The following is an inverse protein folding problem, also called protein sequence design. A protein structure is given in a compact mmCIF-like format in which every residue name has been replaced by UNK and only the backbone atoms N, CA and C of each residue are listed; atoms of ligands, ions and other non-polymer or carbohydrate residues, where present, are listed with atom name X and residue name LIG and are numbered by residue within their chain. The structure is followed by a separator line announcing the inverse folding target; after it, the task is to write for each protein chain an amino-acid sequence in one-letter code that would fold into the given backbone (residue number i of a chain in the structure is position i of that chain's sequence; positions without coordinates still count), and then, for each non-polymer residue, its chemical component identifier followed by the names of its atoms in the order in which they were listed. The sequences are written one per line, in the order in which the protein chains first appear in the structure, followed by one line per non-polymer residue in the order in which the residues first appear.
data_IF_280374988845
#
_entry.id   IF_280374988845
#
_cell.length_a   1.000
_cell.length_b   1.000
_cell.length_c   1.000
_cell.angle_alpha   90.00
_cell.angle_beta   90.00
_cell.angle_gamma   90.00
#
_symmetry.space_group_name_H-M   'P 1'
#
loop_
_entity.id
_entity.type
_entity.pdbx_description
1 polymer ?
#
# COMPACT_ATOMS: atom_id res chain seq x y z
N UNK A 1 43.21 64.52 -14.84
CA UNK A 1 42.51 63.93 -15.62
C UNK A 1 42.30 62.48 -15.13
N UNK A 2 41.27 61.79 -14.61
CA UNK A 2 40.48 61.23 -13.95
C UNK A 2 39.23 60.20 -14.92
N UNK A 3 39.90 59.18 -15.49
CA UNK A 3 39.11 58.64 -16.11
C UNK A 3 38.06 57.83 -15.34
N UNK A 4 36.58 57.62 -15.22
CA UNK A 4 35.48 57.01 -14.43
C UNK A 4 35.01 56.17 -15.50
N UNK A 5 35.44 54.83 -15.17
CA UNK A 5 34.68 53.45 -15.71
C UNK A 5 33.35 53.22 -15.22
N UNK A 6 32.36 53.42 -15.75
CA UNK A 6 31.09 52.87 -15.36
C UNK A 6 30.49 51.60 -15.78
N UNK A 7 30.66 50.35 -15.03
CA UNK A 7 30.34 49.19 -15.20
C UNK A 7 29.26 48.81 -15.02
N UNK A 8 28.20 48.75 -16.23
CA UNK A 8 26.74 48.52 -16.31
C UNK A 8 27.11 47.10 -16.13
N UNK A 9 26.35 46.17 -14.55
CA UNK A 9 26.07 45.27 -14.46
C UNK A 9 24.57 44.82 -15.00
N UNK A 10 24.83 44.28 -16.05
CA UNK A 10 23.19 43.67 -16.52
C UNK A 10 22.84 43.16 -15.58
N UNK A 11 22.00 42.75 -14.62
CA UNK A 11 20.96 41.49 -13.99
C UNK A 11 20.38 40.56 -15.09
N UNK A 12 20.66 40.07 -15.46
CA UNK A 12 20.03 38.93 -16.35
C UNK A 12 18.87 38.27 -15.44
N UNK A 13 18.17 38.51 -15.30
CA UNK A 13 17.05 37.77 -14.37
C UNK A 13 16.39 36.75 -15.12
N UNK A 14 17.32 35.49 -15.42
CA UNK A 14 16.35 34.17 -15.63
C UNK A 14 15.48 33.61 -14.82
N UNK A 15 14.38 33.89 -14.87
CA UNK A 15 13.31 33.58 -14.53
C UNK A 15 13.42 31.68 -14.29
N UNK A 16 13.95 31.29 -13.37
CA UNK A 16 13.76 29.63 -12.92
C UNK A 16 12.09 30.01 -13.06
N UNK A 17 11.27 28.86 -14.01
CA UNK A 17 10.09 28.60 -13.77
C UNK A 17 10.14 27.11 -12.99
N UNK A 18 9.91 27.60 -12.54
CA UNK A 18 9.56 26.41 -11.12
C UNK A 18 8.45 25.35 -12.01
N UNK A 19 8.74 24.40 -12.29
CA UNK A 19 7.65 23.28 -12.80
C UNK A 19 7.69 23.06 -11.71
N UNK A 20 6.39 23.18 -10.45
CA UNK A 20 5.55 22.19 -9.65
C UNK A 20 5.11 21.01 -10.91
N UNK A 21 6.36 19.88 -10.57
CA UNK A 21 5.57 18.88 -11.10
C UNK A 21 4.99 18.16 -9.15
N UNK A 22 3.34 17.96 -9.60
CA UNK A 22 2.92 17.48 -9.04
C UNK A 22 3.49 16.14 -8.56
N UNK A 23 3.77 16.26 -7.31
CA UNK A 23 5.09 14.57 -6.68
C UNK A 23 3.25 13.84 -6.68
N UNK A 24 3.30 12.71 -7.51
CA UNK A 24 2.04 11.75 -6.98
C UNK A 24 2.76 10.97 -5.89
N UNK A 25 2.18 11.70 -5.06
CA UNK A 25 2.34 10.91 -3.14
C UNK A 25 1.83 10.07 -3.27
N UNK A 26 2.18 8.88 -3.15
CA UNK A 26 1.56 7.81 -2.08
C UNK A 26 1.57 7.73 -0.92
N UNK A 27 0.31 7.02 -0.26
CA UNK A 27 0.29 6.86 1.12
C UNK A 27 0.60 5.88 1.64
N UNK A 28 1.95 5.36 2.79
CA UNK A 28 2.04 4.78 3.36
C UNK A 28 2.00 4.65 5.06
N UNK A 29 1.20 3.72 5.83
CA UNK A 29 1.34 3.71 7.54
C UNK A 29 2.20 2.45 7.65
N UNK A 30 3.06 2.31 8.09
CA UNK A 30 4.48 1.30 8.75
C UNK A 30 4.27 1.25 9.98
N UNK A 31 3.88 0.33 10.83
CA UNK A 31 3.49 0.66 12.72
C UNK A 31 4.57 -0.73 12.38
N UNK A 32 6.02 -0.50 13.86
CA UNK A 32 6.59 -1.61 13.59
C UNK A 32 6.25 -2.28 14.49
N UNK A 33 5.44 -2.52 15.20
CA UNK A 33 4.47 -3.07 16.38
C UNK A 33 2.92 -4.06 15.54
N UNK A 34 2.69 -4.63 15.08
CA UNK A 34 1.40 -5.27 14.83
C UNK A 34 0.04 -4.40 15.06
N UNK A 35 -0.75 -3.62 14.35
CA UNK A 35 -0.72 -4.14 12.74
C UNK A 35 0.20 -3.51 12.09
N UNK A 36 0.42 -3.69 10.82
CA UNK A 36 0.88 -3.18 9.43
C UNK A 36 -0.32 -2.58 8.61
N UNK A 37 -0.28 -1.62 8.27
CA UNK A 37 -1.24 -0.91 7.13
C UNK A 37 -0.18 0.13 6.40
N UNK A 38 -0.87 -0.34 5.07
CA UNK A 38 -0.11 0.36 3.86
C UNK A 38 -1.25 0.78 2.72
N UNK A 39 -0.82 1.80 2.37
CA UNK A 39 -2.08 2.85 1.18
C UNK A 39 -1.41 3.04 -0.01
N UNK A 40 -1.43 2.69 -1.13
CA UNK A 40 -0.86 2.80 -2.36
C UNK A 40 -2.18 3.81 -3.22
N UNK A 41 -1.68 4.58 -4.06
CA UNK A 41 -2.43 5.44 -4.58
C UNK A 41 -2.20 6.06 -5.97
N UNK A 42 -2.80 5.22 -6.97
CA UNK A 42 -2.06 5.97 -8.49
C UNK A 42 -3.48 6.75 -9.15
N UNK A 43 -2.42 8.01 -9.20
CA UNK A 43 -3.35 9.60 -9.39
C UNK A 43 -3.34 9.18 -11.11
N UNK A 44 -2.74 7.93 -12.20
CA UNK A 44 -3.25 7.88 -13.52
C UNK A 44 -4.81 8.09 -13.52
N UNK A 45 -5.27 6.58 -12.72
CA UNK A 45 -6.47 5.99 -12.83
C UNK A 45 -7.36 6.82 -11.76
N UNK A 46 -6.87 6.78 -10.28
CA UNK A 46 -7.49 7.07 -9.31
C UNK A 46 -7.79 6.01 -8.34
N UNK A 47 -7.17 4.73 -8.92
CA UNK A 47 -7.19 3.52 -7.89
C UNK A 47 -6.57 3.92 -6.82
N UNK A 48 -7.13 3.44 -5.31
CA UNK A 48 -6.49 3.22 -4.14
C UNK A 48 -6.47 1.78 -3.79
N UNK A 49 -5.09 1.08 -3.34
CA UNK A 49 -5.02 -0.19 -2.86
C UNK A 49 -4.02 -0.21 -1.62
N UNK A 50 -4.80 -1.10 -0.66
CA UNK A 50 -3.98 -1.07 0.84
C UNK A 50 -4.27 -2.23 1.27
N UNK A 51 -3.17 -2.55 2.36
CA UNK A 51 -3.44 -3.80 3.15
C UNK A 51 -3.29 -3.34 4.15
N UNK A 52 -3.58 -4.38 5.28
CA UNK A 52 -3.74 -4.30 6.51
C UNK A 52 -3.92 -5.68 7.24
N UNK A 53 -2.48 -6.17 8.18
CA UNK A 53 -2.36 -7.03 9.12
C UNK A 53 -2.62 -6.62 10.87
N UNK A 54 -3.28 -7.66 11.41
CA UNK A 54 -3.27 -7.81 12.87
C UNK A 54 -3.25 -8.85 13.40
N UNK A 55 -2.06 -9.04 14.05
CA UNK A 55 -1.60 -9.75 15.19
C UNK A 55 -2.53 -10.23 16.38
N UNK A 56 -2.80 -11.55 17.05
CA UNK A 56 -3.62 -11.67 18.32
C UNK A 56 -2.40 -13.00 18.73
N UNK A 57 -1.52 -13.04 19.61
CA UNK A 57 -1.26 -14.37 20.25
C UNK A 57 -1.60 -14.52 21.75
N UNK A 58 -2.15 -15.59 21.94
CA UNK A 58 -2.30 -16.20 23.06
C UNK A 58 -1.27 -16.92 23.47
N UNK A 59 -1.26 -17.92 24.61
CA UNK A 59 -1.24 -19.01 24.91
C UNK A 59 -0.99 -20.03 24.33
N UNK A 60 -0.06 -20.90 23.37
CA UNK A 60 -0.27 -21.65 22.59
C UNK A 60 -1.50 -21.61 21.46
N UNK A 61 -1.67 -20.44 21.10
CA UNK A 61 -2.63 -20.02 19.64
C UNK A 61 -1.52 -18.58 19.15
N UNK A 62 -1.75 -18.09 18.03
CA UNK A 62 -1.50 -17.00 16.81
C UNK A 62 -2.89 -17.18 16.02
N UNK A 63 -3.63 -16.01 16.03
CA UNK A 63 -4.29 -15.37 15.36
C UNK A 63 -3.99 -14.19 14.31
N UNK A 64 -4.22 -14.44 13.45
CA UNK A 64 -3.87 -12.97 12.40
C UNK A 64 -5.26 -12.55 11.33
N UNK A 65 -5.40 -11.45 10.92
CA UNK A 65 -6.04 -10.69 10.68
C UNK A 65 -5.34 -10.28 9.36
N UNK A 66 -5.78 -10.71 8.12
CA UNK A 66 -4.94 -9.60 6.75
C UNK A 66 -5.93 -9.47 5.72
N UNK A 67 -6.45 -7.85 5.58
CA UNK A 67 -7.22 -7.72 4.66
C UNK A 67 -6.46 -7.24 3.47
N UNK A 68 -6.99 -7.36 2.48
CA UNK A 68 -6.41 -6.31 0.99
C UNK A 68 -7.29 -6.04 0.65
N UNK A 69 -6.85 -4.35 0.29
CA UNK A 69 -8.26 -3.50 -0.26
C UNK A 69 -7.76 -2.99 -1.38
N UNK A 70 -9.08 -2.37 -2.03
CA UNK A 70 -9.27 -1.96 -3.78
C UNK A 70 -10.42 -1.08 -3.70
N UNK A 71 -9.83 0.62 -4.14
CA UNK A 71 -11.41 1.11 -4.58
C UNK A 71 -10.95 2.06 -5.75
N UNK A 72 -11.96 2.74 -6.18
CA UNK A 72 -11.52 3.03 -6.88
C UNK A 72 -12.08 4.81 -6.69
N UNK A 73 -11.84 6.03 -7.87
CA UNK A 73 -11.79 7.23 -7.64
C UNK A 73 -11.72 7.96 -6.01
N UNK A 74 -10.50 7.65 -5.56
CA UNK A 74 -9.87 8.26 -4.27
C UNK A 74 -9.72 9.67 -4.62
N UNK A 75 -10.49 10.35 -4.78
CA UNK A 75 -10.05 11.99 -4.98
C UNK A 75 -11.42 12.53 -3.71
N UNK A 76 -11.75 11.60 -3.25
CA UNK A 76 -12.82 11.94 -2.58
C UNK A 76 -12.41 11.66 -0.82
N UNK A 77 -13.07 12.18 0.06
CA UNK A 77 -12.47 11.51 1.39
C UNK A 77 -13.06 10.17 2.16
N UNK A 78 -14.14 9.86 1.29
CA UNK A 78 -14.85 8.61 1.89
C UNK A 78 -14.64 7.81 0.43
N UNK A 79 -13.98 6.41 0.19
CA UNK A 79 -13.84 5.70 -0.81
C UNK A 79 -14.25 4.47 -0.56
N UNK A 80 -15.22 4.08 -0.99
CA UNK A 80 -15.86 2.75 -1.26
C UNK A 80 -14.61 1.52 -2.02
N UNK A 81 -14.51 1.11 -0.95
CA UNK A 81 -13.51 -0.69 -1.51
C UNK A 81 -13.94 -1.57 -0.92
N UNK A 82 -13.79 -2.56 -1.79
CA UNK A 82 -13.60 -3.80 -2.10
C UNK A 82 -12.62 -4.45 -1.42
N UNK A 83 -13.13 -5.44 -0.07
CA UNK A 83 -12.19 -6.33 0.35
C UNK A 83 -11.87 -7.40 0.82
N UNK A 84 -10.76 -8.19 0.88
CA UNK A 84 -11.03 -9.72 0.20
C UNK A 84 -9.51 -9.96 1.68
N UNK A 85 -10.05 -11.53 2.31
CA UNK A 85 -8.92 -12.36 3.13
C UNK A 85 -7.53 -12.26 2.42
N UNK A 86 -6.56 -11.61 3.13
CA UNK A 86 -5.14 -12.31 2.16
C UNK A 86 -4.44 -13.01 3.28
N UNK A 87 -5.01 -14.08 4.31
CA UNK A 87 -4.27 -14.54 4.66
C UNK A 87 -4.10 -15.91 3.99
N UNK A 88 -3.21 -16.37 4.17
CA UNK A 88 -2.17 -17.37 2.98
C UNK A 88 -2.96 -19.07 3.78
N UNK A 89 -3.77 -19.53 2.54
CA UNK A 89 -4.53 -21.03 2.71
C UNK A 89 -6.04 -21.10 3.00
N UNK A 90 -6.88 -19.80 2.86
CA UNK A 90 -7.83 -19.25 3.21
C UNK A 90 -8.56 -19.23 1.84
N UNK A 91 -9.51 -19.76 1.57
CA UNK A 91 -10.02 -19.52 0.04
C UNK A 91 -10.90 -18.03 0.10
N UNK A 92 -10.50 -18.20 -1.03
CA UNK A 92 -10.99 -16.46 -0.78
C UNK A 92 -12.03 -16.17 -1.07
N UNK A 93 -12.30 -16.13 0.70
CA UNK A 93 -14.15 -15.73 0.68
C UNK A 93 -14.39 -14.52 0.33
N UNK A 94 -16.07 -14.78 0.10
CA UNK A 94 -16.78 -13.47 -0.71
C UNK A 94 -16.13 -11.59 -0.07
N UNK A 95 -16.41 -11.65 -1.50
CA UNK A 95 -15.33 -9.81 -1.29
C UNK A 95 -16.26 -9.03 -0.34
N UNK A 96 -15.62 -8.70 -0.01
CA UNK A 96 -16.98 -7.93 1.54
C UNK A 96 -16.55 -6.14 0.97
N UNK A 97 -17.91 -5.60 1.33
CA UNK A 97 -16.99 -4.24 1.10
C UNK A 97 -17.18 -3.31 2.56
N UNK A 98 -16.42 -2.43 1.73
CA UNK A 98 -15.84 -1.63 3.15
C UNK A 98 -15.83 0.08 2.42
N UNK A 99 -15.60 1.02 3.14
CA UNK A 99 -14.85 2.52 3.33
C UNK A 99 -13.74 2.80 3.31
N UNK A 100 -12.81 3.52 2.69
CA UNK A 100 -11.69 3.80 3.58
C UNK A 100 -11.91 5.47 3.27
N UNK A 101 -11.57 6.09 4.83
CA UNK A 101 -12.16 7.39 4.95
C UNK A 101 -10.76 7.72 5.44
N UNK A 102 -10.32 9.70 4.44
CA UNK A 102 -9.18 9.71 4.71
C UNK A 102 -9.09 11.04 5.37
N UNK A 103 -9.25 11.26 6.87
CA UNK A 103 -9.78 12.91 7.50
C UNK A 103 -8.44 13.00 8.24
N UNK A 104 -7.65 14.52 8.18
CA UNK A 104 -6.71 14.75 9.13
C UNK A 104 -5.44 14.03 9.35
N UNK A 105 -5.44 13.59 8.40
CA UNK A 105 -3.79 12.67 7.87
C UNK A 105 -4.26 11.52 8.67
N UNK A 106 -5.20 10.76 8.87
CA UNK A 106 -5.81 9.92 9.24
C UNK A 106 -6.04 8.71 8.09
N UNK A 107 -6.13 7.62 8.32
CA UNK A 107 -6.82 6.57 7.09
C UNK A 107 -7.80 5.78 8.40
N UNK A 108 -9.10 5.74 7.94
CA UNK A 108 -10.23 5.03 9.18
C UNK A 108 -10.60 3.78 7.57
N UNK A 109 -10.39 2.64 8.02
CA UNK A 109 -10.94 1.32 7.17
C UNK A 109 -12.13 0.93 8.04
N UNK A 110 -13.32 1.44 7.50
CA UNK A 110 -14.12 0.98 8.03
C UNK A 110 -15.17 -0.50 7.20
N UNK A 111 -15.05 -1.34 7.61
CA UNK A 111 -15.83 -3.14 7.57
C UNK A 111 -17.17 -3.36 8.04
N UNK A 112 -17.96 -4.30 7.44
CA UNK A 112 -19.22 -4.40 8.18
C UNK A 112 -18.27 -5.71 8.68
N UNK A 113 -19.09 -5.67 10.40
CA UNK A 113 -18.44 -6.65 11.80
C UNK A 113 -18.73 -8.21 11.09
N UNK A 114 -19.72 -8.13 10.70
CA UNK A 114 -20.48 -9.43 10.09
C UNK A 114 -20.14 -10.23 8.98
N UNK A 115 -19.35 -9.27 8.39
CA UNK A 115 -19.23 -9.95 7.03
C UNK A 115 -17.30 -10.06 7.44
N UNK A 116 -16.52 -10.14 8.62
CA UNK A 116 -15.09 -9.92 8.46
C UNK A 116 -14.92 -11.81 7.96
N UNK A 117 -14.06 -11.90 7.88
CA UNK A 117 -13.22 -13.21 7.53
C UNK A 117 -12.71 -13.60 9.07
N UNK A 118 -13.17 -15.28 9.18
CA UNK A 118 -12.99 -16.36 10.62
C UNK A 118 -12.15 -15.05 11.40
N UNK A 119 -10.38 -15.99 11.58
CA UNK A 119 -10.40 -14.88 12.38
C UNK A 119 -10.22 -13.32 13.05
N UNK A 120 -10.40 -12.69 11.80
CA UNK A 120 -10.71 -11.20 11.90
C UNK A 120 -11.07 -10.64 12.74
N UNK A 121 -12.51 -10.99 13.38
CA UNK A 121 -13.88 -10.84 14.22
C UNK A 121 -13.11 -11.24 15.74
N UNK A 122 -11.99 -12.30 15.99
CA UNK A 122 -12.03 -12.57 17.11
C UNK A 122 -10.43 -11.24 17.54
N UNK A 123 -9.29 -11.41 16.19
CA UNK A 123 -8.13 -10.74 16.12
C UNK A 123 -8.40 -8.99 16.67
N UNK A 124 -8.99 -8.30 15.72
CA UNK A 124 -9.49 -6.68 15.87
C UNK A 124 -9.36 -6.18 16.83
N UNK A 125 -10.53 -6.84 17.41
CA UNK A 125 -11.06 -5.49 18.92
C UNK A 125 -10.06 -5.99 20.11
N UNK A 126 -8.56 -6.75 20.10
CA UNK A 126 -7.99 -6.98 20.72
C UNK A 126 -6.16 -6.00 20.90
N UNK A 127 -6.33 -5.57 19.43
CA UNK A 127 -4.93 -4.82 18.97
C UNK A 127 -5.03 -3.63 19.21
N UNK A 128 -3.92 -3.50 20.47
CA UNK A 128 -4.05 -1.90 21.06
C UNK A 128 -3.68 -0.97 20.42
N UNK A 129 -3.39 -1.22 18.77
CA UNK A 129 -2.83 0.05 17.84
C UNK A 129 -2.89 -0.75 16.64
N UNK A 130 -3.40 -0.56 15.49
CA UNK A 130 -4.34 0.89 15.50
C UNK A 130 -5.50 0.91 16.19
N UNK A 131 -6.16 1.65 16.99
CA UNK A 131 -7.04 2.55 17.16
C UNK A 131 -8.57 1.55 16.78
N UNK A 132 -8.81 0.13 16.82
CA UNK A 132 -9.77 0.03 16.61
C UNK A 132 -11.11 0.22 17.63
N UNK A 133 -12.23 0.61 16.95
CA UNK A 133 -13.83 1.21 17.24
C UNK A 133 -14.83 0.10 16.51
N UNK A 134 -15.66 -0.62 17.62
CA UNK A 134 -16.58 -1.48 17.20
C UNK A 134 -17.87 -0.40 17.64
N UNK A 135 -18.46 0.14 16.48
CA UNK A 135 -19.75 0.83 16.51
C UNK A 135 -20.59 0.54 15.56
N UNK A 136 -22.36 0.04 16.32
CA UNK A 136 -22.83 -0.07 15.28
C UNK A 136 -23.23 -1.45 14.04
N UNK A 137 -22.43 -2.29 14.62
CA UNK A 137 -21.64 -3.64 13.86
C UNK A 137 -20.85 -3.34 12.52
N UNK A 138 -20.08 -1.99 12.88
CA UNK A 138 -19.17 -1.67 12.10
C UNK A 138 -17.89 -1.91 12.92
N UNK A 139 -16.92 -2.19 12.14
CA UNK A 139 -15.27 -2.37 12.68
C UNK A 139 -14.25 -1.09 12.04
N UNK A 140 -14.26 0.08 12.80
CA UNK A 140 -13.46 0.80 12.54
C UNK A 140 -11.71 0.63 12.55
N UNK A 141 -11.22 0.49 11.61
CA UNK A 141 -9.38 0.85 11.68
C UNK A 141 -9.24 2.13 11.50
N UNK A 142 -8.20 2.78 12.88
CA UNK A 142 -7.82 4.02 12.33
C UNK A 142 -6.54 4.06 12.61
N UNK A 143 -5.48 4.26 11.38
CA UNK A 143 -4.22 4.65 11.56
C UNK A 143 -3.80 6.30 11.10
N UNK A 144 -2.56 6.24 11.87
CA UNK A 144 -1.64 7.33 11.44
C UNK A 144 -0.63 7.30 10.28
N UNK A 145 -0.72 7.86 9.31
CA UNK A 145 0.56 7.78 8.61
C UNK A 145 2.11 8.06 8.96
N UNK A 146 2.86 7.29 8.89
CA UNK A 146 3.96 7.47 9.72
C UNK A 146 4.89 7.24 8.33
N UNK A 147 4.95 6.44 7.29
CA UNK A 147 5.69 6.50 5.98
C UNK A 147 4.71 7.45 4.71
N UNK A 148 5.39 7.78 3.88
CA UNK A 148 4.87 8.04 2.93
C UNK A 148 6.14 7.31 1.54
N UNK A 149 5.47 7.12 0.59
CA UNK A 149 6.36 6.56 -0.39
C UNK A 149 6.07 6.72 -2.02
N UNK A 150 6.57 6.73 -3.09
CA UNK A 150 5.97 6.81 -4.55
C UNK A 150 5.45 5.34 -4.71
N UNK A 151 5.25 4.34 -4.48
CA UNK A 151 4.30 3.41 -4.63
C UNK A 151 3.27 4.05 -4.94
N UNK A 152 2.31 2.84 -6.45
CA UNK A 152 0.85 3.76 -6.78
C UNK A 152 0.04 2.27 -6.34
N UNK A 153 0.23 1.23 -6.23
CA UNK A 153 -0.55 0.30 -5.38
C UNK A 153 0.13 -0.70 -4.49
N UNK A 154 -0.23 -1.72 -4.11
CA UNK A 154 -0.21 -2.50 -2.66
C UNK A 154 -0.61 -3.68 -3.12
N UNK A 155 0.32 -4.99 -2.98
CA UNK A 155 -0.46 -6.00 -3.61
C UNK A 155 -0.02 -7.00 -2.61
N UNK A 156 -0.25 -8.45 -2.51
CA UNK A 156 -0.11 -9.77 -1.78
C UNK A 156 0.34 -10.61 -2.84
N UNK A 157 1.24 -11.39 -2.59
CA UNK A 157 1.90 -13.19 -3.59
C UNK A 157 1.20 -13.86 -2.62
N UNK A 158 0.13 -14.70 -3.39
CA UNK A 158 -0.69 -16.08 -3.20
C UNK A 158 0.06 -17.26 -3.92
N UNK A 159 0.63 -17.13 -4.58
CA UNK A 159 1.60 -17.83 -5.37
C UNK A 159 2.55 -18.65 -4.12
N UNK A 160 2.96 -19.95 -4.15
CA UNK A 160 3.92 -20.64 -3.23
C UNK A 160 5.12 -19.88 -3.26
N UNK A 161 5.70 -19.68 -4.80
CA UNK A 161 6.48 -18.60 -5.09
C UNK A 161 7.12 -17.95 -6.36
N UNK A 162 6.84 -16.44 -6.13
CA UNK A 162 6.58 -15.81 -7.01
C UNK A 162 8.22 -15.54 -7.49
N UNK A 163 8.75 -15.68 -8.53
CA UNK A 163 9.64 -15.18 -8.94
C UNK A 163 9.88 -13.89 -9.49
N UNK A 164 11.44 -13.12 -9.41
CA UNK A 164 11.23 -11.54 -10.02
C UNK A 164 12.36 -12.12 -11.10
N UNK A 165 11.88 -11.19 -12.53
CA UNK A 165 12.30 -10.96 -13.51
C UNK A 165 12.98 -9.58 -13.84
N UNK A 166 13.94 -9.66 -14.75
CA UNK A 166 15.30 -8.22 -14.83
C UNK A 166 14.05 -7.47 -15.62
N UNK A 167 13.02 -8.00 -16.58
CA UNK A 167 12.13 -7.26 -17.63
C UNK A 167 10.85 -8.38 -17.52
N UNK A 168 10.03 -7.41 -18.08
CA UNK A 168 8.00 -7.89 -17.91
C UNK A 168 8.08 -9.16 -19.32
N UNK A 169 9.03 -10.22 -18.82
CA UNK A 169 9.46 -11.61 -20.25
C UNK A 169 9.75 -12.57 -19.39
N UNK A 170 9.05 -13.70 -19.50
CA UNK A 170 9.50 -14.68 -18.99
C UNK A 170 11.15 -15.59 -19.22
N UNK A 171 12.03 -15.08 -19.92
CA UNK A 171 13.11 -15.70 -19.93
C UNK A 171 14.27 -14.85 -19.31
N UNK A 172 13.50 -13.71 -18.64
CA UNK A 172 14.56 -13.49 -17.68
C UNK A 172 14.42 -13.36 -16.02
N UNK A 173 14.52 -14.97 -15.97
CA UNK A 173 14.02 -15.13 -14.55
C UNK A 173 15.37 -14.61 -13.42
N UNK A 174 15.15 -14.69 -12.54
CA UNK A 174 15.86 -14.36 -11.74
C UNK A 174 15.77 -15.13 -10.26
N UNK A 175 16.75 -15.32 -9.71
CA UNK A 175 17.10 -16.54 -8.66
C UNK A 175 16.01 -16.43 -7.30
N UNK A 176 16.28 -15.18 -7.34
CA UNK A 176 15.01 -14.22 -5.70
C UNK A 176 13.74 -14.82 -6.07
N UNK A 177 12.87 -15.09 -4.93
CA UNK A 177 11.52 -14.97 -5.22
C UNK A 177 10.90 -14.57 -4.01
N UNK A 178 9.79 -14.35 -3.84
CA UNK A 178 8.63 -13.96 -2.92
C UNK A 178 8.07 -15.18 -2.48
N UNK A 179 7.41 -15.17 -1.40
CA UNK A 179 6.46 -16.38 -1.02
C UNK A 179 4.92 -15.88 -0.37
N UNK A 180 4.38 -17.24 -0.70
CA UNK A 180 2.96 -16.53 -0.03
C UNK A 180 2.57 -15.58 0.96
N UNK A 181 1.65 -14.68 1.17
CA UNK A 181 1.72 -13.42 1.87
C UNK A 181 2.68 -12.84 1.96
N UNK A 182 3.75 -12.58 1.12
CA UNK A 182 4.88 -11.00 1.42
C UNK A 182 3.78 -10.06 0.50
N UNK A 183 4.16 -9.06 0.92
CA UNK A 183 3.87 -7.86 0.67
C UNK A 183 4.22 -6.69 -0.48
N UNK A 184 3.56 -6.33 -1.48
CA UNK A 184 4.61 -5.63 -2.68
C UNK A 184 4.03 -4.23 -2.47
N UNK A 185 5.23 -3.50 -2.80
CA UNK A 185 4.77 -1.94 -3.13
C UNK A 185 5.12 -2.21 -4.58
N UNK A 186 3.65 -1.61 -5.15
CA UNK A 186 3.63 -1.78 -6.89
C UNK A 186 4.20 -0.23 -7.47
N UNK A 187 5.33 -0.21 -8.07
CA UNK A 187 5.73 1.06 -8.33
C UNK A 187 4.88 1.45 -10.22
N UNK A 188 5.07 0.74 -11.16
CA UNK A 188 5.02 0.62 -12.35
C UNK A 188 3.97 -1.06 -12.64
N UNK A 189 3.40 -0.83 -13.65
CA UNK A 189 2.27 -1.94 -14.27
C UNK A 189 2.48 -1.88 -15.85
N UNK A 190 3.01 -3.12 -16.30
CA UNK A 190 2.69 -3.94 -17.87
C UNK A 190 1.43 -4.78 -18.06
N UNK A 191 1.41 -4.97 -18.96
CA UNK A 191 -0.10 -6.61 -19.09
C UNK A 191 0.92 -7.32 -18.68
N UNK A 192 0.12 -8.41 -17.60
CA UNK A 192 0.26 -9.10 -16.96
C UNK A 192 1.75 -9.19 -15.93
N UNK A 193 2.22 -8.06 -15.39
CA UNK A 193 3.56 -7.34 -15.02
C UNK A 193 3.27 -6.32 -14.24
N UNK A 194 3.67 -6.75 -12.51
CA UNK A 194 3.75 -5.49 -12.27
C UNK A 194 5.43 -5.00 -11.44
N UNK A 195 5.85 -4.15 -11.52
CA UNK A 195 7.45 -3.69 -11.55
C UNK A 195 7.13 -3.64 -10.15
N UNK A 196 7.97 -4.35 -9.00
CA UNK A 196 8.00 -4.58 -7.60
C UNK A 196 9.44 -3.78 -6.61
N UNK A 197 9.02 -3.60 -5.45
CA UNK A 197 10.22 -3.49 -4.81
C UNK A 197 10.07 -4.02 -3.69
N UNK A 198 10.76 -4.94 -3.06
CA UNK A 198 10.49 -5.92 -1.63
C UNK A 198 11.58 -5.23 -0.73
N UNK A 199 11.10 -5.08 -0.07
CA UNK A 199 12.62 -5.05 1.21
C UNK A 199 13.15 -6.25 2.17
N UNK A 200 14.13 -7.08 1.55
CA UNK A 200 14.02 -8.01 2.80
C UNK A 200 14.77 -7.82 3.60
N UNK A 201 14.95 -8.58 4.72
CA UNK A 201 15.76 -8.66 5.94
C UNK A 201 17.78 -8.18 5.60
N UNK A 202 17.99 -8.35 4.39
CA UNK A 202 19.64 -8.06 4.07
C UNK A 202 19.79 -7.10 2.74
N UNK A 203 18.65 -7.03 2.06
CA UNK A 203 18.50 -6.15 0.66
C UNK A 203 17.37 -5.78 0.57
N UNK A 204 17.21 -4.80 0.01
CA UNK A 204 16.13 -4.12 -0.91
C UNK A 204 16.29 -5.19 -2.83
N UNK A 205 15.90 -5.91 -2.86
CA UNK A 205 14.97 -6.81 -4.42
C UNK A 205 13.93 -5.76 -5.01
N UNK A 206 14.40 -5.07 -6.89
CA UNK A 206 13.70 -4.49 -7.13
C UNK A 206 13.39 -5.29 -8.82
N UNK A 207 12.48 -5.20 -9.09
CA UNK A 207 12.14 -6.42 -10.39
C UNK A 207 10.68 -6.39 -11.08
N UNK A 208 10.44 -7.36 -11.84
CA UNK A 208 8.82 -7.61 -12.65
C UNK A 208 8.57 -9.07 -11.91
N UNK A 209 7.26 -8.85 -10.98
CA UNK A 209 6.18 -9.69 -10.79
C UNK A 209 5.19 -10.25 -11.88
N UNK A 210 5.18 -11.38 -11.61
CA UNK A 210 3.68 -11.92 -12.86
C UNK A 210 1.96 -11.75 -11.60
N UNK A 211 1.87 -10.81 -12.00
CA UNK A 211 0.01 -10.44 -11.92
C UNK A 211 -0.27 -11.40 -11.74
N UNK A 212 -0.14 -12.54 -12.06
CA UNK A 212 -1.06 -14.11 -12.00
C UNK A 212 -0.71 -14.40 -10.01
N UNK A 213 0.40 -14.39 -9.78
CA UNK A 213 1.03 -14.87 -8.53
C UNK A 213 0.70 -13.86 -7.21
N UNK A 214 -0.08 -13.10 -7.74
CA UNK A 214 -0.76 -12.18 -6.59
C UNK A 214 -2.15 -12.34 -6.47
N UNK A 215 -2.65 -11.79 -5.75
CA UNK A 215 -4.00 -11.62 -5.07
C UNK A 215 -5.08 -10.76 -6.02
N UNK A 216 -5.97 -11.00 -6.67
CA UNK A 216 -6.88 -10.47 -7.62
C UNK A 216 -7.89 -10.28 -6.61
N UNK A 217 -8.55 -8.98 -7.44
CA UNK A 217 -9.56 -8.08 -7.21
C UNK A 217 -10.92 -9.02 -8.30
#
# INVERSE_FOLDING_TARGET
MKIRYLINVLFIVTGLKIVHGSEQSSWSTEIYENPYFTVGYDFRNGTVTGYMAALRTAPGETNECKLLFKGDRANKANISVKVVNATVGQSQSAMLSGQLEIRNNRFQLVVNKSQLPGDCDWVLPFVGYPAVEEKSGQVIVTVLPMISGVWRAVGVIQAKKAYFYQAPDEATVQKAYLVSGDILHIYDEKPGWYFVKFQGRKKEVLGWIRVRDTIQF
#
